data_IF_228986947589
#
_entry.id   IF_228986947589
#
_cell.length_a   1.000
_cell.length_b   1.000
_cell.length_c   1.000
_cell.angle_alpha   90.00
_cell.angle_beta   90.00
_cell.angle_gamma   90.00
#
_symmetry.space_group_name_H-M   'P 1'
#
loop_
_entity.id
_entity.type
_entity.pdbx_description
1 polymer ?
#
# COMPACT_ATOMS: atom_id res chain seq x y z
N UNK A 1 8.64 -2.08 -4.76
CA UNK A 1 7.23 -1.89 -4.39
C UNK A 1 7.24 -2.34 -3.00
N UNK A 2 6.35 -1.82 -2.01
CA UNK A 2 6.30 -2.26 -0.83
C UNK A 2 4.53 -1.35 -0.11
N UNK A 3 5.04 -2.26 0.86
CA UNK A 3 3.68 -1.81 1.75
C UNK A 3 3.98 -1.73 3.51
N UNK A 4 4.37 -0.15 3.65
CA UNK A 4 5.23 -0.17 5.52
C UNK A 4 7.07 -0.52 5.19
N UNK A 5 7.58 0.67 4.34
CA UNK A 5 8.88 0.12 4.04
C UNK A 5 9.63 0.06 5.38
N UNK A 6 9.04 0.80 6.49
CA UNK A 6 10.05 1.21 7.63
C UNK A 6 10.92 0.06 8.25
N UNK A 7 9.83 -1.25 8.72
CA UNK A 7 10.74 -2.36 9.38
C UNK A 7 11.80 -3.10 8.44
N UNK A 8 11.10 -3.14 7.12
CA UNK A 8 11.73 -3.83 6.48
C UNK A 8 12.92 -3.22 6.04
N UNK A 9 13.24 -1.98 5.86
CA UNK A 9 14.50 -1.04 5.47
C UNK A 9 15.42 -1.30 7.13
N UNK A 10 14.99 -1.20 8.17
CA UNK A 10 15.56 -1.23 9.22
C UNK A 10 16.30 -2.43 9.34
N UNK A 11 15.43 -3.65 9.07
CA UNK A 11 16.38 -5.16 9.35
C UNK A 11 17.47 -5.23 8.28
N UNK A 12 16.88 -4.74 6.59
CA UNK A 12 18.00 -5.17 5.90
C UNK A 12 19.06 -4.18 5.77
N UNK A 13 18.83 -2.56 6.65
CA UNK A 13 20.35 -1.84 6.81
C UNK A 13 20.99 -2.47 8.25
N UNK A 14 20.43 -2.82 8.94
CA UNK A 14 21.47 -3.05 10.41
C UNK A 14 21.63 -4.82 10.37
N UNK A 15 21.13 -5.34 9.58
CA UNK A 15 21.68 -6.68 10.14
C UNK A 15 22.26 -7.19 8.55
N UNK A 16 22.11 -6.86 7.14
CA UNK A 16 22.70 -7.22 6.06
C UNK A 16 23.65 -6.04 5.49
N UNK A 17 23.06 -5.10 5.71
CA UNK A 17 24.20 -3.67 5.17
C UNK A 17 23.65 -3.45 4.00
N UNK A 18 22.36 -3.85 4.07
CA UNK A 18 21.68 -3.48 2.41
C UNK A 18 20.94 -2.22 2.43
N UNK A 19 20.97 -1.00 1.65
CA UNK A 19 19.83 0.62 1.51
C UNK A 19 19.20 0.03 0.36
N UNK A 20 17.86 -0.01 0.92
CA UNK A 20 17.26 0.46 -0.26
C UNK A 20 16.90 1.76 -0.95
N UNK A 21 16.69 1.76 -2.52
CA UNK A 21 16.69 2.25 -3.14
C UNK A 21 15.51 3.12 -4.32
N UNK A 22 14.58 3.45 -4.72
CA UNK A 22 13.63 3.79 -5.76
C UNK A 22 12.63 2.85 -5.29
N UNK A 23 12.17 2.87 -3.66
CA UNK A 23 10.62 2.31 -3.61
C UNK A 23 9.55 3.28 -3.60
N UNK A 24 8.58 2.04 -3.85
CA UNK A 24 7.22 2.70 -4.42
C UNK A 24 6.86 2.23 -2.86
N UNK A 25 6.06 2.66 -1.89
CA UNK A 25 5.99 2.69 -0.81
C UNK A 25 4.08 3.00 -0.69
N UNK A 26 3.24 1.39 -1.36
CA UNK A 26 1.77 1.94 -1.32
C UNK A 26 1.32 2.53 -0.04
N UNK A 27 1.57 2.31 1.46
CA UNK A 27 1.01 3.10 2.30
C UNK A 27 1.34 4.38 2.28
N UNK A 28 2.59 4.84 1.96
CA UNK A 28 2.90 6.35 1.73
C UNK A 28 1.86 7.07 0.59
N UNK A 29 1.75 6.20 -0.20
CA UNK A 29 1.09 6.90 -1.31
C UNK A 29 -0.49 6.77 -0.86
N UNK A 30 -1.25 5.44 -0.27
CA UNK A 30 -2.58 5.96 0.42
C UNK A 30 -2.71 7.47 0.87
N UNK A 31 -1.19 7.54 2.18
CA UNK A 31 -1.63 8.67 2.97
C UNK A 31 -1.66 9.72 2.26
N UNK A 32 -0.88 9.87 1.04
CA UNK A 32 -1.11 10.97 0.15
C UNK A 32 -1.82 11.29 -0.30
N UNK A 33 -2.38 10.46 -1.06
CA UNK A 33 -4.39 10.51 -1.72
C UNK A 33 -5.12 10.96 -1.11
N UNK A 34 -5.33 10.26 0.52
CA UNK A 34 -6.00 10.79 1.45
C UNK A 34 -6.19 12.12 1.49
N UNK A 35 -5.01 12.70 1.97
CA UNK A 35 -4.84 13.72 2.59
C UNK A 35 -5.19 14.89 1.29
N UNK A 36 -5.20 14.27 -0.18
CA UNK A 36 -5.66 15.13 -0.84
C UNK A 36 -7.00 15.16 -0.93
N UNK A 37 -7.98 14.29 -1.19
CA UNK A 37 -9.12 13.61 -1.11
C UNK A 37 -9.99 14.76 0.32
N UNK A 38 -8.99 14.81 1.30
CA UNK A 38 -9.51 15.65 2.43
C UNK A 38 -9.84 17.04 2.39
N UNK A 39 -11.07 17.55 2.54
CA UNK A 39 -11.23 18.73 2.55
C UNK A 39 -10.52 19.91 2.96
N UNK A 40 -10.00 19.11 4.57
CA UNK A 40 -9.54 19.96 5.06
C UNK A 40 -8.01 19.20 5.49
N UNK A 41 -6.36 19.88 5.23
CA UNK A 41 -5.19 18.98 5.79
C UNK A 41 -5.09 18.32 7.16
N UNK A 42 -4.74 16.86 6.90
CA UNK A 42 -5.27 16.99 8.46
C UNK A 42 -3.85 16.56 8.84
N UNK A 43 -3.17 17.48 9.88
CA UNK A 43 -2.50 17.67 10.66
C UNK A 43 -2.12 16.36 11.78
N UNK A 44 -1.15 15.96 11.48
CA UNK A 44 -1.29 14.41 12.32
C UNK A 44 -0.50 13.15 11.33
N UNK A 45 0.33 12.52 12.05
CA UNK A 45 0.59 11.09 11.52
C UNK A 45 -0.82 10.55 11.98
N UNK A 46 -1.88 9.80 11.23
CA UNK A 46 -2.60 9.19 10.81
C UNK A 46 -1.90 7.56 11.77
N UNK A 47 -2.59 7.14 11.80
CA UNK A 47 -2.42 5.62 12.11
C UNK A 47 -1.88 5.05 10.77
N UNK A 48 -0.92 4.27 10.37
CA UNK A 48 -0.39 3.79 9.00
C UNK A 48 -1.77 2.69 8.90
N UNK A 49 -1.99 2.98 7.62
CA UNK A 49 -2.89 2.27 7.04
C UNK A 49 -2.84 0.69 6.54
N UNK A 50 -3.51 -0.16 7.40
CA UNK A 50 -2.95 -1.75 6.74
C UNK A 50 -3.21 -1.92 5.52
N UNK A 51 -2.17 -3.07 5.28
CA UNK A 51 -2.32 -3.16 3.49
C UNK A 51 -3.66 -3.74 3.00
N UNK A 52 -4.65 -4.48 4.10
CA UNK A 52 -6.27 -4.81 4.11
C UNK A 52 -6.86 -3.25 3.48
N UNK A 53 -6.93 -2.66 4.74
CA UNK A 53 -7.33 -1.13 4.34
C UNK A 53 -7.15 -0.83 2.84
N UNK A 54 -6.02 -0.48 2.69
CA UNK A 54 -5.24 -0.25 1.62
C UNK A 54 -6.09 -0.49 0.67
N UNK A 55 -5.82 -2.24 0.63
CA UNK A 55 -6.67 -2.66 -0.72
C UNK A 55 -8.25 -2.78 -0.69
N UNK A 56 -8.87 -2.73 0.52
CA UNK A 56 -10.10 -2.16 0.34
C UNK A 56 -10.58 -1.12 -0.19
N UNK A 57 -10.02 0.03 0.04
CA UNK A 57 -10.20 1.48 -0.52
C UNK A 57 -10.01 1.47 -1.90
N UNK A 58 -8.91 0.81 -2.12
CA UNK A 58 -8.48 1.48 -3.61
C UNK A 58 -8.82 0.49 -4.96
N UNK A 59 -8.77 -0.75 -4.22
CA UNK A 59 -8.92 -2.10 -5.17
C UNK A 59 -10.64 -2.66 -5.20
N UNK A 60 -11.10 -2.35 -4.46
CA UNK A 60 -12.75 -2.63 -3.76
C UNK A 60 -13.03 -3.95 -3.22
N UNK A 61 -11.44 -4.59 -3.12
CA UNK A 61 -11.53 -6.21 -2.74
C UNK A 61 -12.49 -6.19 -1.55
N UNK A 62 -13.53 -7.48 -1.43
CA UNK A 62 -14.44 -8.14 -0.37
C UNK A 62 -13.57 -8.66 0.75
N UNK A 63 -13.98 -9.20 2.08
CA UNK A 63 -13.88 -9.47 2.93
C UNK A 63 -13.48 -10.99 2.76
N UNK A 64 -14.59 -11.32 1.89
CA UNK A 64 -14.16 -12.70 1.45
C UNK A 64 -13.13 -13.03 0.96
N UNK A 65 -12.20 -12.24 0.24
CA UNK A 65 -11.05 -12.27 -0.90
C UNK A 65 -9.52 -12.15 0.15
N UNK A 66 -10.24 -11.66 1.61
CA UNK A 66 -8.98 -11.61 2.48
C UNK A 66 -9.40 -12.88 3.91
N UNK A 67 -10.23 -13.79 3.26
CA UNK A 67 -10.87 -14.28 4.37
C UNK A 67 -9.83 -15.51 5.25
N UNK A 68 -8.50 -14.89 4.50
CA UNK A 68 -7.47 -16.16 5.66
C UNK A 68 -6.81 -14.61 6.24
N UNK A 69 -6.95 -13.46 5.78
CA UNK A 69 -6.11 -12.58 6.83
C UNK A 69 -6.68 -12.41 8.01
N UNK A 70 -8.07 -12.13 8.18
CA UNK A 70 -8.97 -11.98 9.41
C UNK A 70 -8.92 -13.11 10.06
N UNK A 71 -8.73 -13.89 10.25
CA UNK A 71 -8.49 -15.11 11.39
C UNK A 71 -7.14 -15.05 11.89
N UNK A 72 -6.51 -14.38 11.59
CA UNK A 72 -4.76 -14.49 11.96
C UNK A 72 -4.38 -12.82 12.83
N UNK A 73 -4.62 -12.11 12.73
CA UNK A 73 -4.84 -10.35 13.60
C UNK A 73 -5.05 -10.56 14.61
N UNK A 74 -5.95 -11.26 15.34
CA UNK A 74 -5.80 -11.42 17.04
C UNK A 74 -4.43 -12.36 17.55
N UNK A 75 -3.91 -13.10 17.18
CA UNK A 75 -2.50 -13.50 17.66
C UNK A 75 -1.87 -12.72 17.47
N UNK A 76 -0.73 -12.78 18.16
CA UNK A 76 0.29 -11.65 18.05
C UNK A 76 1.62 -12.67 17.15
N UNK A 77 1.60 -12.02 15.79
CA UNK A 77 2.91 -12.54 14.74
C UNK A 77 3.75 -13.08 15.39
N UNK A 78 3.71 -14.28 16.53
CA UNK A 78 5.22 -14.71 17.15
C UNK A 78 6.07 -15.31 15.84
N UNK A 79 7.25 -14.41 15.53
CA UNK A 79 8.18 -14.55 15.05
C UNK A 79 8.37 -16.43 15.02
N UNK A 80 8.06 -16.96 15.83
CA UNK A 80 8.06 -18.78 15.51
C UNK A 80 7.67 -19.42 14.35
N UNK A 81 6.66 -18.95 14.36
CA UNK A 81 5.66 -19.66 13.20
C UNK A 81 6.57 -19.61 11.36
N UNK A 82 6.86 -18.40 11.81
CA UNK A 82 7.58 -18.70 10.16
C UNK A 82 9.21 -19.54 10.27
N UNK A 83 9.48 -19.64 11.84
CA UNK A 83 10.46 -20.24 11.74
C UNK A 83 10.46 -22.18 11.93
N UNK A 84 8.98 -22.44 10.98
CA UNK A 84 8.20 -24.16 11.18
C UNK A 84 8.99 -24.19 10.04
N UNK A 85 9.51 -25.69 9.68
CA UNK A 85 9.91 -26.21 8.47
C UNK A 85 9.12 -27.54 8.49
N UNK A 86 8.46 -27.99 7.69
CA UNK A 86 7.52 -26.95 6.66
C UNK A 86 6.71 -25.79 7.23
N UNK A 87 6.52 -24.50 6.16
CA UNK A 87 5.57 -23.69 6.24
C UNK A 87 3.92 -24.39 6.29
N UNK A 88 3.35 -23.37 7.25
CA UNK A 88 1.63 -24.20 6.89
C UNK A 88 1.47 -23.40 5.76
N UNK A 89 0.40 -24.00 5.13
CA UNK A 89 -0.20 -23.61 4.09
C UNK A 89 -0.80 -22.95 3.96
N UNK A 90 -1.37 -22.35 5.68
CA UNK A 90 -2.23 -21.25 5.31
C UNK A 90 -1.04 -19.69 5.45
N UNK A 91 0.24 -19.93 5.92
CA UNK A 91 1.04 -18.68 6.14
C UNK A 91 1.57 -18.62 4.38
N UNK A 92 1.33 -19.15 3.73
CA UNK A 92 2.07 -19.49 2.65
C UNK A 92 1.10 -18.64 1.63
N UNK A 93 -0.21 -19.06 1.99
CA UNK A 93 -1.50 -18.30 1.02
C UNK A 93 -1.51 -16.60 1.57
N UNK A 94 -1.53 -16.69 2.83
CA UNK A 94 -1.63 -15.27 3.34
C UNK A 94 -0.11 -14.61 2.41
N UNK A 95 1.15 -15.09 2.65
CA UNK A 95 2.12 -14.34 1.88
C UNK A 95 1.72 -13.98 0.30
N UNK A 96 1.56 -14.96 -0.17
CA UNK A 96 1.14 -15.00 -1.52
C UNK A 96 0.04 -13.84 -1.83
N UNK A 97 -1.17 -13.51 -1.44
CA UNK A 97 -1.85 -13.00 -1.36
C UNK A 97 -1.63 -11.45 -1.26
N UNK A 98 -0.49 -10.99 0.17
CA UNK A 98 -0.34 -9.97 0.21
C UNK A 98 0.28 -9.52 -1.01
N UNK A 99 1.53 -10.51 -1.41
CA UNK A 99 2.32 -10.05 -2.86
C UNK A 99 1.55 -9.91 -3.60
N UNK A 100 0.40 -10.41 -4.15
CA UNK A 100 -0.27 -10.44 -5.47
C UNK A 100 -1.02 -9.27 -5.49
N UNK A 101 -1.57 -8.92 -4.20
CA UNK A 101 -2.46 -7.50 -4.09
C UNK A 101 -1.25 -5.99 -4.37
N UNK A 102 -0.30 -6.23 -4.11
CA UNK A 102 0.86 -5.17 -3.99
C UNK A 102 0.70 -5.01 -5.25
N UNK A 103 0.94 -4.95 -6.64
CA UNK A 103 1.49 -4.79 -8.13
C UNK A 103 -0.38 -4.12 -8.27
N UNK A 104 -1.49 -4.53 -8.23
CA UNK A 104 -2.43 -3.99 -8.91
C UNK A 104 -3.20 -2.61 -8.25
N UNK A 105 -2.50 -2.22 -6.53
CA UNK A 105 -2.66 -1.82 -5.53
C UNK A 105 -1.83 -0.52 -5.74
N UNK A 106 -0.52 -0.41 -6.09
CA UNK A 106 0.50 0.28 -6.78
C UNK A 106 0.19 0.89 -8.40
N UNK A 107 -0.29 0.00 -8.95
CA UNK A 107 -0.79 1.10 -10.06
C UNK A 107 -2.04 1.65 -10.18
N UNK A 108 -2.74 1.07 -9.03
CA UNK A 108 -4.14 2.01 -9.17
C UNK A 108 -3.59 3.38 -7.86
N UNK A 109 -2.97 3.90 -7.13
CA UNK A 109 -2.83 4.42 -6.26
C UNK A 109 -1.29 5.48 -7.25
N UNK A 110 -0.78 4.95 -7.87
CA UNK A 110 0.10 5.99 -9.37
C UNK A 110 -0.50 6.47 -9.96
N UNK A 111 -1.64 5.70 -10.64
CA UNK A 111 -2.50 6.42 -11.07
C UNK A 111 -3.27 7.86 -10.57
N UNK A 112 -3.98 7.30 -9.02
CA UNK A 112 -4.90 8.71 -8.59
C UNK A 112 -3.72 9.57 -8.17
N UNK A 113 -2.33 9.45 -7.69
CA UNK A 113 -0.99 10.88 -7.99
C UNK A 113 -1.15 11.15 -8.95
N UNK A 114 -1.04 10.67 -9.80
CA UNK A 114 -0.65 11.53 -11.19
C UNK A 114 -2.53 12.25 -11.80
N UNK A 115 -3.49 11.88 -11.43
CA UNK A 115 -4.69 12.71 -11.57
C UNK A 115 -4.86 14.21 -11.51
N UNK A 116 -4.49 14.27 -10.60
CA UNK A 116 -4.16 15.74 -10.19
C UNK A 116 -3.40 16.72 -11.65
N UNK A 117 -2.09 16.09 -12.10
CA UNK A 117 -1.20 17.04 -13.06
C UNK A 117 -1.93 16.90 -14.39
N UNK A 118 -2.58 15.55 -14.21
CA UNK A 118 -3.11 15.52 -15.52
C UNK A 118 -4.26 16.70 -15.67
N UNK A 119 -5.32 16.50 -15.13
CA UNK A 119 -6.45 16.98 -15.07
C UNK A 119 -6.10 18.81 -14.97
N UNK A 120 -4.88 19.07 -14.46
CA UNK A 120 -4.17 20.47 -14.60
C UNK A 120 -3.99 20.66 -16.26
N UNK A 121 -3.11 20.04 -16.74
CA UNK A 121 -2.81 19.87 -17.77
C UNK A 121 -3.56 19.86 -18.69
N UNK A 122 -4.59 19.26 -18.60
CA UNK A 122 -5.74 19.32 -19.70
C UNK A 122 -6.29 20.67 -19.65
N UNK A 123 -6.47 20.99 -18.36
CA UNK A 123 -7.14 22.24 -18.40
C UNK A 123 -6.84 23.41 -18.99
N UNK A 124 -5.80 23.71 -18.78
CA UNK A 124 -4.33 24.38 -19.54
C UNK A 124 -4.36 24.11 -20.87
N UNK A 125 -5.05 23.08 -21.42
CA UNK A 125 -5.08 22.79 -22.91
C UNK A 125 -5.88 23.73 -23.70
N UNK A 126 -7.32 23.22 -22.72
CA UNK A 126 -8.49 23.63 -22.92
C UNK A 126 -8.90 25.55 -23.29
N UNK A 127 -8.15 25.63 -22.28
CA UNK A 127 -7.94 27.09 -22.34
C UNK A 127 -6.96 27.64 -23.50
N UNK A 128 -5.74 27.05 -23.96
CA UNK A 128 -4.97 27.85 -25.28
C UNK A 128 -5.70 27.38 -26.45
N UNK A 129 -6.78 26.21 -26.42
CA UNK A 129 -7.18 26.23 -27.76
C UNK A 129 -8.81 26.57 -27.53
N UNK A 130 -9.05 26.98 -26.44
CA UNK A 130 -10.67 27.42 -26.40
C UNK A 130 -11.86 26.54 -26.52
N UNK A 131 -11.26 25.57 -26.32
CA UNK A 131 -12.18 24.06 -25.66
C UNK A 131 -12.99 24.10 -24.73
N UNK A 132 -13.92 25.73 -24.59
CA UNK A 132 -15.35 25.44 -23.56
C UNK A 132 -16.67 24.80 -23.75
#
# INVERSE_FOLDING_TARGET
MVHDVRHLSDILHHQFQVTLGNVFDTMVAHLVVANWEADTPRQGMEVAPALEDTSRRFLKVCDSDFGHFATGSSQPATSSRWQLRSLPKQLLLDAATSAFLLLPLAKVLEQKLLDPVNRASEALLDEVFGRN
#
